data_IF_465464566451
#
_entry.id   IF_465464566451
#
_cell.length_a   1.000
_cell.length_b   1.000
_cell.length_c   1.000
_cell.angle_alpha   90.00
_cell.angle_beta   90.00
_cell.angle_gamma   90.00
#
_symmetry.space_group_name_H-M   'P 1'
#
loop_
_entity.id
_entity.type
_entity.pdbx_description
1 polymer ?
#
# COMPACT_ATOMS: atom_id res chain seq x y z
N UNK A 1 3.66 -23.68 -10.90
CA UNK A 1 3.61 -22.52 -9.86
C UNK A 1 4.16 -22.81 -8.88
N UNK A 2 5.32 -22.78 -8.14
CA UNK A 2 5.98 -22.92 -7.12
C UNK A 2 5.67 -22.39 -5.90
N UNK A 3 4.56 -22.53 -5.36
CA UNK A 3 4.33 -21.66 -4.32
C UNK A 3 4.59 -21.94 -2.88
N UNK A 4 5.34 -21.47 -2.38
CA UNK A 4 5.70 -21.29 -0.56
C UNK A 4 4.79 -21.43 -0.04
N UNK A 5 4.22 -21.89 0.89
CA UNK A 5 3.37 -21.68 2.18
C UNK A 5 3.86 -20.85 3.04
N UNK A 6 3.52 -19.97 3.43
CA UNK A 6 3.84 -18.89 4.45
C UNK A 6 2.34 -18.87 5.27
N UNK A 7 2.34 -19.04 6.97
CA UNK A 7 1.09 -18.88 7.32
C UNK A 7 0.11 -18.19 7.05
N UNK A 8 -1.45 -18.22 7.06
CA UNK A 8 -2.11 -17.08 6.96
C UNK A 8 -1.74 -15.52 7.15
N UNK A 9 -2.06 -15.15 6.20
CA UNK A 9 -1.21 -13.41 6.11
C UNK A 9 -2.79 -12.51 6.03
N UNK A 10 -1.76 -11.09 6.78
CA UNK A 10 -2.90 -10.38 6.31
C UNK A 10 -2.81 -8.92 5.68
N UNK A 11 -1.16 -8.89 5.27
CA UNK A 11 -0.88 -8.12 4.15
C UNK A 11 -0.13 -8.20 3.58
N UNK A 12 0.40 -7.75 2.30
CA UNK A 12 1.70 -8.16 1.57
C UNK A 12 2.18 -6.17 0.96
N UNK A 13 3.07 -6.19 0.62
CA UNK A 13 3.20 -4.66 -0.06
C UNK A 13 5.11 -4.99 -0.84
N UNK A 14 5.04 -4.54 -1.51
CA UNK A 14 6.16 -4.37 -2.86
C UNK A 14 6.65 -2.81 -3.39
N UNK A 15 7.72 -3.19 -2.81
CA UNK A 15 8.58 -1.42 -3.64
C UNK A 15 10.01 -1.59 -3.60
N UNK A 16 11.08 -0.72 -4.28
CA UNK A 16 12.46 -0.48 -4.79
C UNK A 16 12.58 -1.85 -4.42
N UNK A 17 12.12 -2.77 -4.73
CA UNK A 17 12.93 -4.56 -5.32
C UNK A 17 12.46 -4.84 -3.68
N UNK A 18 11.95 -4.33 -2.81
CA UNK A 18 11.65 -5.14 -1.91
C UNK A 18 10.68 -5.45 -1.28
N UNK A 19 10.06 -6.72 -0.58
CA UNK A 19 8.73 -7.30 -0.14
C UNK A 19 8.74 -7.60 1.04
N UNK A 20 7.62 -6.65 1.72
CA UNK A 20 7.33 -7.21 3.18
C UNK A 20 5.69 -8.11 3.22
N UNK A 21 5.76 -8.03 4.27
CA UNK A 21 4.40 -8.65 4.35
C UNK A 21 3.89 -8.73 6.20
N UNK A 22 2.74 -9.00 6.72
CA UNK A 22 2.31 -9.51 7.60
C UNK A 22 1.42 -10.72 8.10
N UNK A 23 1.69 -11.75 8.69
CA UNK A 23 1.56 -12.77 9.21
C UNK A 23 -0.30 -12.33 10.10
N UNK A 24 -0.81 -13.66 10.38
CA UNK A 24 -2.20 -13.23 11.54
C UNK A 24 -2.26 -13.18 12.45
N UNK A 25 -0.85 -13.11 13.01
CA UNK A 25 -0.37 -12.55 14.75
C UNK A 25 0.22 -11.72 14.63
N UNK A 26 0.57 -10.57 13.25
CA UNK A 26 1.15 -9.40 12.85
C UNK A 26 2.27 -9.44 12.96
N UNK A 27 3.34 -10.58 13.18
CA UNK A 27 4.77 -10.46 12.68
C UNK A 27 4.92 -10.09 11.44
N UNK A 28 6.18 -9.39 11.70
CA UNK A 28 6.55 -8.49 10.52
C UNK A 28 7.60 -9.47 9.57
N UNK A 29 7.74 -9.76 8.46
CA UNK A 29 8.32 -10.04 7.46
C UNK A 29 9.34 -9.38 6.15
N UNK A 30 10.20 -9.41 5.93
CA UNK A 30 10.92 -9.19 4.83
C UNK A 30 11.38 -10.17 3.81
N UNK A 31 11.56 -9.93 2.57
CA UNK A 31 11.73 -10.97 1.81
C UNK A 31 13.42 -10.52 1.71
N UNK A 32 14.10 -11.82 1.65
CA UNK A 32 15.72 -11.47 1.54
C UNK A 32 16.10 -12.85 0.33
N UNK A 33 16.24 -12.59 -1.29
CA UNK A 33 16.33 -13.70 -2.16
C UNK A 33 14.98 -14.10 -2.20
N UNK A 34 14.92 -15.78 -1.61
CA UNK A 34 13.92 -16.47 -2.02
C UNK A 34 13.49 -16.69 -0.02
N UNK A 35 13.92 -16.01 0.82
CA UNK A 35 13.76 -16.54 2.08
C UNK A 35 12.96 -15.71 3.00
N UNK A 36 12.16 -15.64 3.59
CA UNK A 36 11.29 -14.78 4.92
C UNK A 36 12.04 -14.89 5.82
N UNK A 37 12.60 -13.58 6.41
CA UNK A 37 12.85 -13.10 7.51
C UNK A 37 12.00 -12.25 8.41
N UNK A 38 12.25 -12.41 9.96
CA UNK A 38 11.24 -11.32 10.90
C UNK A 38 12.25 -10.15 10.95
N UNK A 39 10.95 -9.30 10.53
CA UNK A 39 11.26 -8.08 10.56
C UNK A 39 10.85 -7.03 11.98
N UNK A 40 11.85 -6.46 12.41
CA UNK A 40 11.74 -5.91 14.04
C UNK A 40 10.92 -6.41 14.83
N UNK A 41 10.71 -6.11 16.03
CA UNK A 41 9.88 -6.08 17.12
C UNK A 41 8.57 -6.32 17.43
N UNK A 42 8.02 -5.18 16.79
CA UNK A 42 6.76 -4.42 17.16
C UNK A 42 5.58 -5.43 16.08
N UNK A 43 4.74 -5.71 16.56
CA UNK A 43 3.42 -6.59 15.85
C UNK A 43 2.74 -5.32 15.10
N UNK A 44 2.52 -5.65 13.67
CA UNK A 44 1.79 -4.87 12.92
C UNK A 44 0.91 -5.58 12.30
N UNK A 45 -0.33 -4.61 11.96
CA UNK A 45 -1.64 -5.12 11.26
C UNK A 45 -1.11 -5.00 9.59
N UNK A 46 -0.62 -4.13 9.12
CA UNK A 46 -0.29 -3.52 7.80
C UNK A 46 1.00 -3.16 8.17
N UNK A 47 1.75 -3.28 6.57
CA UNK A 47 3.28 -3.10 6.35
C UNK A 47 3.47 -2.75 4.96
N UNK A 48 4.01 -1.29 4.75
CA UNK A 48 4.84 -0.93 3.58
C UNK A 48 5.81 -0.87 2.91
N UNK A 49 6.15 -0.50 2.08
CA UNK A 49 7.61 -0.51 1.31
C UNK A 49 8.02 0.38 0.60
N UNK A 50 8.50 1.16 0.61
CA UNK A 50 8.86 1.87 -0.97
C UNK A 50 9.94 2.81 -0.74
N UNK A 51 9.74 3.76 -1.31
CA UNK A 51 10.84 5.13 -1.17
C UNK A 51 11.40 5.99 -0.37
N UNK A 52 10.07 5.69 0.59
CA UNK A 52 10.15 6.57 2.10
C UNK A 52 10.88 5.70 3.23
N UNK A 53 11.14 4.10 2.76
CA UNK A 53 11.68 3.51 3.55
C UNK A 53 10.27 2.44 3.68
N UNK A 54 10.35 1.71 5.11
CA UNK A 54 9.40 0.60 5.79
C UNK A 54 8.69 1.55 6.61
N UNK A 55 7.36 1.02 6.63
CA UNK A 55 6.75 1.92 7.67
C UNK A 55 5.26 0.97 7.69
N UNK A 56 4.48 0.79 9.06
CA UNK A 56 3.50 0.20 9.15
C UNK A 56 2.92 0.58 10.55
N UNK A 57 1.20 0.09 10.68
CA UNK A 57 0.43 0.16 11.62
C UNK A 57 0.35 -1.09 12.52
N UNK A 58 0.25 -0.52 13.67
CA UNK A 58 0.07 -1.72 14.67
C UNK A 58 -1.48 -2.35 15.17
N UNK A 59 -2.13 -2.47 15.44
CA UNK A 59 -3.84 -2.85 15.76
C UNK A 59 -4.75 -2.28 16.43
N UNK A 60 -3.97 -1.34 17.25
CA UNK A 60 -4.29 -0.07 18.05
C UNK A 60 -4.17 1.03 16.80
N UNK A 61 -4.01 1.05 15.61
CA UNK A 61 -3.68 2.32 14.64
C UNK A 61 -2.47 3.53 15.01
N UNK A 62 -1.71 2.75 15.77
CA UNK A 62 -0.33 3.28 16.07
C UNK A 62 0.72 2.82 14.83
N UNK A 63 1.40 4.59 14.47
CA UNK A 63 2.32 4.88 13.34
C UNK A 63 3.74 4.04 13.21
N UNK A 64 4.34 3.27 12.62
CA UNK A 64 5.88 2.85 12.87
C UNK A 64 6.77 3.26 11.27
N UNK A 65 7.92 3.50 11.97
CA UNK A 65 8.94 3.50 10.76
C UNK A 65 9.77 2.61 11.14
N UNK A 66 10.27 1.86 9.90
CA UNK A 66 11.54 0.96 10.60
C UNK A 66 12.81 1.88 10.55
N UNK A 67 14.04 1.84 11.54
CA UNK A 67 14.87 2.52 11.81
C UNK A 67 15.99 1.83 12.48
N UNK A 68 16.87 1.66 12.19
CA UNK A 68 18.35 1.31 13.38
C UNK A 68 18.27 0.11 13.64
N UNK A 69 17.61 -0.88 13.01
CA UNK A 69 16.94 -2.24 13.01
C UNK A 69 15.56 -2.63 13.44
N UNK A 70 14.39 -1.68 13.82
CA UNK A 70 13.37 -1.72 14.76
C UNK A 70 12.23 -0.84 14.65
N UNK A 71 11.07 -0.89 14.55
CA UNK A 71 10.22 -0.39 14.28
C UNK A 71 9.68 0.88 15.44
N UNK A 72 10.24 1.97 15.05
CA UNK A 72 10.07 3.10 16.12
C UNK A 72 8.84 3.83 16.07
N UNK A 73 8.05 4.27 16.82
CA UNK A 73 6.50 4.78 16.82
C UNK A 73 7.01 6.26 16.32
N UNK A 74 5.57 6.65 15.66
CA UNK A 74 5.62 7.94 14.63
C UNK A 74 4.06 8.49 15.57
N UNK A 75 4.20 9.84 15.94
CA UNK A 75 2.80 10.69 15.80
C UNK A 75 1.61 10.35 15.45
N UNK A 76 0.27 10.03 15.75
CA UNK A 76 -0.97 9.84 14.74
C UNK A 76 -0.95 8.54 14.77
N UNK A 77 -2.48 8.32 14.26
CA UNK A 77 -3.11 7.29 14.07
C UNK A 77 -3.81 7.06 12.77
N UNK A 78 -3.84 5.56 12.25
CA UNK A 78 -3.94 5.52 11.12
C UNK A 78 -4.51 3.56 10.93
N UNK A 79 -5.00 3.45 10.35
CA UNK A 79 -5.60 2.21 9.90
C UNK A 79 -4.95 1.25 9.08
N UNK A 80 -4.54 1.99 7.92
CA UNK A 80 -3.76 1.86 6.83
C UNK A 80 -2.49 2.93 6.24
N UNK A 81 -1.52 2.52 5.85
CA UNK A 81 -0.56 3.74 5.27
C UNK A 81 0.30 3.02 4.00
N UNK A 82 0.69 4.06 3.68
CA UNK A 82 1.10 4.12 2.00
C UNK A 82 2.43 4.54 1.83
N UNK A 83 4.03 3.34 1.29
CA UNK A 83 5.49 4.23 1.23
C UNK A 83 5.60 4.25 -0.18
N UNK A 84 4.91 3.92 -1.07
CA UNK A 84 5.33 3.63 -2.46
C UNK A 84 5.04 5.19 -3.20
N UNK A 85 5.12 5.95 -2.65
CA UNK A 85 5.13 7.96 -3.60
C UNK A 85 6.61 8.02 -3.78
N UNK A 86 6.37 9.52 -4.20
CA UNK A 86 8.06 9.81 -4.25
C UNK A 86 8.53 10.49 -3.18
N UNK A 87 8.84 9.50 -1.74
CA UNK A 87 9.22 9.81 -0.70
C UNK A 87 8.06 10.37 0.94
N UNK A 88 6.99 10.70 0.37
CA UNK A 88 5.74 10.84 0.88
C UNK A 88 4.90 9.97 1.20
N UNK A 89 4.49 9.94 2.97
CA UNK A 89 3.69 8.77 3.37
C UNK A 89 2.18 9.15 3.09
N UNK A 90 1.24 8.14 2.89
CA UNK A 90 -0.14 8.51 2.64
C UNK A 90 -0.45 7.54 3.75
N UNK A 91 -1.85 7.58 4.06
CA UNK A 91 -2.72 6.98 4.58
C UNK A 91 -4.22 7.44 5.39
N UNK A 92 -4.54 6.33 5.95
CA UNK A 92 -6.49 6.80 6.16
C UNK A 92 -6.18 6.15 7.84
N UNK A 93 -7.30 6.97 8.68
CA UNK A 93 -7.46 6.84 10.11
C UNK A 93 -8.96 5.66 10.33
N UNK A 94 -8.95 5.49 11.24
CA UNK A 94 -10.29 4.40 11.42
C UNK A 94 -11.21 5.55 11.28
N UNK A 95 -11.21 7.01 10.82
CA UNK A 95 -12.61 7.63 10.66
C UNK A 95 -12.51 8.00 8.89
N UNK A 96 -11.72 7.43 8.03
CA UNK A 96 -11.70 7.28 6.60
C UNK A 96 -10.79 8.60 6.37
N UNK A 97 -10.21 9.42 7.22
CA UNK A 97 -9.74 10.11 6.88
C UNK A 97 -8.66 10.22 6.12
N UNK A 98 -8.05 11.12 5.65
CA UNK A 98 -7.05 11.10 4.67
C UNK A 98 -6.18 11.83 5.01
N UNK A 99 -4.65 11.06 4.94
CA UNK A 99 -3.37 12.35 5.86
C UNK A 99 -2.47 11.92 4.66
N UNK A 100 -1.76 12.76 5.01
CA UNK A 100 0.33 12.84 3.97
C UNK A 100 1.16 13.42 4.83
N UNK A 101 2.38 13.27 4.87
CA UNK A 101 3.29 13.12 5.78
C UNK A 101 4.63 13.32 4.72
N UNK A 102 4.82 14.81 4.66
CA UNK A 102 5.67 15.50 3.40
C UNK A 102 7.05 14.64 3.45
N UNK A 103 7.81 14.74 2.27
CA UNK A 103 9.39 14.07 2.29
C UNK A 103 10.22 14.75 2.81
N UNK A 104 10.09 16.10 3.52
CA UNK A 104 10.97 17.00 4.32
C UNK A 104 11.19 16.16 5.66
N UNK A 105 10.13 15.55 6.09
CA UNK A 105 10.36 14.80 7.51
C UNK A 105 10.56 13.49 7.31
N UNK A 106 9.70 12.64 6.21
CA UNK A 106 9.88 11.21 6.10
C UNK A 106 11.60 10.95 5.90
N UNK A 107 12.35 11.90 4.81
CA UNK A 107 13.88 11.45 4.76
C UNK A 107 14.85 11.58 5.84
N UNK A 108 13.91 12.77 6.72
CA UNK A 108 14.89 13.17 8.27
C UNK A 108 14.48 11.85 9.44
N UNK A 109 13.55 11.78 9.36
CA UNK A 109 13.01 10.83 10.76
C UNK A 109 14.12 9.65 10.89
N UNK A 110 14.60 10.06 11.94
CA UNK A 110 15.80 9.05 12.79
C UNK A 110 15.62 8.51 14.10
N UNK A 111 14.39 8.85 14.62
CA UNK A 111 14.22 8.79 16.38
C UNK A 111 13.04 9.30 16.58
N UNK A 112 13.03 10.50 16.83
CA UNK A 112 12.08 11.43 17.81
C UNK A 112 12.12 12.89 16.86
N UNK A 113 10.97 12.82 16.19
CA UNK A 113 10.67 14.02 15.77
C UNK A 113 9.55 15.16 15.83
N UNK A 114 9.04 15.92 15.87
CA UNK A 114 7.16 16.00 15.69
C UNK A 114 6.80 15.54 13.99
N UNK A 115 6.07 15.12 14.31
CA UNK A 115 5.51 15.04 12.58
C UNK A 115 4.19 15.70 12.72
N UNK A 116 3.90 16.83 11.31
CA UNK A 116 2.46 17.30 11.08
C UNK A 116 1.77 16.56 9.79
N UNK A 117 1.27 15.60 10.34
CA UNK A 117 0.84 15.07 9.27
C UNK A 117 -0.43 15.96 8.34
N UNK A 118 -0.57 16.25 6.88
CA UNK A 118 -1.26 17.10 6.62
C UNK A 118 -3.06 16.12 5.98
N UNK A 119 -4.36 16.79 6.32
CA UNK A 119 -5.38 16.20 6.04
C UNK A 119 -5.55 16.64 4.80
N UNK A 120 -6.56 15.77 3.84
CA UNK A 120 -6.71 16.09 2.74
C UNK A 120 -8.65 15.97 2.65
N UNK A 121 -9.18 16.97 2.24
CA UNK A 121 -10.57 16.63 1.82
C UNK A 121 -10.65 15.25 0.93
N UNK A 122 -12.08 14.98 1.55
CA UNK A 122 -12.51 13.46 1.43
C UNK A 122 -12.75 12.41 2.34
N UNK A 123 -13.07 11.44 1.68
CA UNK A 123 -12.94 10.04 2.90
C UNK A 123 -12.53 8.86 1.74
N UNK A 124 -11.97 7.89 2.63
CA UNK A 124 -10.95 6.70 1.90
C UNK A 124 -10.98 5.84 2.99
N UNK A 125 -11.18 4.30 2.42
CA UNK A 125 -10.77 2.94 3.18
C UNK A 125 -9.44 2.19 3.40
N UNK A 126 -8.77 3.12 2.23
CA UNK A 126 -7.61 2.49 1.13
C UNK A 126 -7.01 3.72 0.69
N UNK A 127 -5.61 3.87 0.92
CA UNK A 127 -4.79 4.79 0.03
C UNK A 127 -3.30 4.41 -0.41
N UNK A 128 -3.04 4.30 -1.68
CA UNK A 128 -1.49 3.86 -2.16
C UNK A 128 -1.32 4.87 -2.96
N UNK A 129 0.39 4.64 -3.55
CA UNK A 129 0.80 6.08 -4.08
C UNK A 129 1.99 5.27 -4.66
N UNK A 130 2.11 6.22 -5.76
CA UNK A 130 3.21 5.82 -7.16
C UNK A 130 3.90 7.19 -7.63
N UNK A 131 4.68 6.87 -8.54
CA UNK A 131 5.09 7.73 -9.14
C UNK A 131 4.39 9.10 -9.93
N UNK A 132 3.21 8.16 -10.62
CA UNK A 132 2.34 8.93 -11.55
C UNK A 132 1.19 9.69 -10.82
N UNK A 133 0.93 9.22 -8.96
CA UNK A 133 -0.35 9.89 -8.71
C UNK A 133 -0.90 8.34 -7.73
N UNK A 134 -1.64 9.27 -6.49
CA UNK A 134 -2.30 8.10 -5.38
C UNK A 134 -3.73 8.00 -5.92
N UNK A 135 -3.79 6.44 -5.71
CA UNK A 135 -5.42 6.00 -5.66
C UNK A 135 -5.54 5.53 -4.47
N UNK A 136 -6.85 5.67 -4.30
CA UNK A 136 -7.93 5.40 -3.28
C UNK A 136 -9.32 4.77 -3.74
N UNK A 137 -9.58 4.10 -2.35
CA UNK A 137 -10.89 3.59 -2.20
C UNK A 137 -11.87 3.68 -1.04
N UNK A 138 -13.19 3.97 -1.21
CA UNK A 138 -13.75 4.31 -0.09
C UNK A 138 -14.50 3.59 0.05
N UNK A 139 -15.38 4.10 1.20
CA UNK A 139 -16.02 2.77 2.14
C UNK A 139 -17.11 2.32 1.18
N UNK A 140 -17.60 2.85 0.72
CA UNK A 140 -18.95 2.44 -0.86
C UNK A 140 -17.81 1.65 -2.12
N UNK A 141 -17.20 1.33 -1.82
CA UNK A 141 -15.88 0.29 -2.99
C UNK A 141 -15.41 1.78 -4.23
N UNK A 142 -16.04 3.14 -3.89
CA UNK A 142 -15.91 4.06 -5.24
C UNK A 142 -14.40 3.94 -5.17
N UNK A 143 -13.44 3.78 -6.66
CA UNK A 143 -12.64 4.34 -6.93
C UNK A 143 -11.87 5.76 -7.52
N UNK A 144 -10.69 6.24 -6.92
CA UNK A 144 -10.79 7.86 -7.11
C UNK A 144 -9.06 7.72 -7.45
N UNK A 145 -8.47 8.43 -8.12
CA UNK A 145 -7.43 8.92 -8.42
C UNK A 145 -7.04 10.59 -8.16
N UNK A 146 -5.88 10.43 -7.05
CA UNK A 146 -5.51 12.38 -6.95
C UNK A 146 -4.39 12.19 -7.63
N UNK A 147 -3.53 13.72 -7.94
CA UNK A 147 -1.81 13.63 -8.34
C UNK A 147 -1.64 14.53 -6.85
N UNK A 148 -0.54 13.77 -6.40
CA UNK A 148 -0.18 14.24 -4.56
C UNK A 148 1.57 14.14 -5.24
N UNK A 149 1.91 15.49 -5.77
CA UNK A 149 2.79 15.82 -5.87
C UNK A 149 3.67 16.46 -4.42
N UNK A 150 2.82 16.91 -3.53
CA UNK A 150 3.42 17.46 -2.31
C UNK A 150 2.62 17.84 -1.10
N UNK A 151 1.73 16.81 -0.70
CA UNK A 151 0.88 16.88 0.19
C UNK A 151 -0.51 17.78 0.23
N UNK A 152 -0.73 18.74 -1.04
CA UNK A 152 -1.57 20.01 -1.24
C UNK A 152 -3.09 19.60 -1.25
N UNK A 153 -3.83 20.93 -1.08
CA UNK A 153 -5.01 20.76 -1.52
C UNK A 153 -5.51 19.91 -2.87
N UNK A 154 -6.18 19.32 -3.18
CA UNK A 154 -6.37 18.33 -4.50
C UNK A 154 -7.72 18.29 -4.96
N UNK A 155 -7.92 17.96 -5.93
CA UNK A 155 -9.13 17.53 -6.80
C UNK A 155 -9.34 16.07 -6.82
N UNK A 156 -10.53 15.38 -6.03
CA UNK A 156 -10.53 13.75 -6.51
C UNK A 156 -11.06 13.60 -8.10
N UNK A 157 -10.77 13.15 -8.80
CA UNK A 157 -11.35 12.37 -10.38
C UNK A 157 -11.64 11.16 -9.95
N UNK A 158 -12.76 10.98 -9.70
CA UNK A 158 -13.79 9.60 -10.24
C UNK A 158 -13.24 8.97 -11.18
N UNK A 159 -13.18 7.28 -10.43
CA UNK A 159 -12.52 6.01 -11.52
C UNK A 159 -13.52 5.65 -12.28
N UNK A 160 -14.66 4.68 -12.82
CA UNK A 160 -15.39 3.75 -12.70
C UNK A 160 -14.68 2.31 -12.36
N UNK A 161 -15.85 2.15 -11.57
CA UNK A 161 -15.61 0.43 -10.87
C UNK A 161 -16.11 0.40 -9.57
N UNK A 162 -15.50 -0.70 -8.98
CA UNK A 162 -15.84 -0.98 -7.65
C UNK A 162 -14.84 -1.74 -7.01
N UNK A 163 -14.03 -1.06 -5.98
CA UNK A 163 -12.70 -2.06 -5.46
C UNK A 163 -12.67 -1.91 -3.77
N UNK A 164 -12.40 -2.99 -3.44
CA UNK A 164 -12.01 -3.22 -1.60
C UNK A 164 -10.71 -2.48 -1.35
N UNK A 165 -9.78 -2.62 -2.12
CA UNK A 165 -8.26 -1.95 -2.17
C UNK A 165 -7.57 -1.54 -3.67
N UNK A 166 -6.66 -1.05 -3.34
CA UNK A 166 -5.94 -0.24 -4.62
C UNK A 166 -4.07 -0.27 -4.67
N UNK A 167 -3.72 -0.63 -5.19
CA UNK A 167 -2.00 -0.49 -5.36
C UNK A 167 -1.55 -0.15 -6.42
N UNK A 168 -0.63 0.92 -6.18
CA UNK A 168 0.39 1.92 -7.30
C UNK A 168 1.67 1.15 -6.83
N UNK A 169 2.05 0.68 -8.28
CA UNK A 169 3.34 -0.23 -8.60
C UNK A 169 4.59 1.15 -8.67
N UNK A 170 5.86 1.07 -8.06
CA UNK A 170 6.69 1.93 -8.48
C UNK A 170 6.81 2.27 -10.24
N UNK A 171 6.47 1.67 -11.22
CA UNK A 171 6.27 1.98 -12.58
C UNK A 171 5.58 2.78 -12.83
N UNK A 172 4.28 2.76 -11.50
CA UNK A 172 3.01 3.16 -12.05
C UNK A 172 1.88 2.73 -12.34
N UNK A 173 2.04 1.47 -12.24
CA UNK A 173 1.02 0.27 -13.04
C UNK A 173 0.07 0.28 -11.63
N UNK A 174 -1.04 -0.07 -11.88
CA UNK A 174 -2.59 0.39 -10.75
C UNK A 174 -2.95 -0.85 -10.81
N UNK A 175 -3.35 -1.76 -9.74
CA UNK A 175 -3.90 -2.98 -9.22
C UNK A 175 -5.14 -2.61 -8.17
N UNK A 176 -6.12 -3.42 -8.61
CA UNK A 176 -7.36 -3.53 -7.89
C UNK A 176 -7.94 -5.04 -7.53
N UNK A 177 -8.20 -4.98 -6.12
CA UNK A 177 -9.02 -5.74 -5.85
C UNK A 177 -10.51 -5.48 -5.55
N UNK A 178 -11.39 -6.28 -6.10
CA UNK A 178 -12.79 -5.97 -5.86
C UNK A 178 -13.38 -6.52 -4.70
N UNK A 179 -14.79 -6.42 -4.11
CA UNK A 179 -15.13 -7.22 -3.26
C UNK A 179 -15.67 -8.80 -3.02
N UNK A 180 -15.44 -9.44 -4.33
CA UNK A 180 -15.51 -10.84 -4.48
C UNK A 180 -14.49 -11.80 -4.88
N UNK A 181 -12.89 -9.98 -4.94
CA UNK A 181 -11.50 -10.88 -4.89
C UNK A 181 -11.18 -11.27 -6.24
N UNK A 182 -11.72 -10.73 -7.24
CA UNK A 182 -11.13 -10.63 -8.68
C UNK A 182 -10.19 -9.53 -8.79
N UNK A 183 -8.70 -9.45 -9.47
CA UNK A 183 -8.45 -8.60 -9.75
C UNK A 183 -8.18 -8.00 -11.02
N UNK A 184 -7.91 -6.67 -10.82
CA UNK A 184 -8.01 -5.98 -11.84
C UNK A 184 -6.52 -4.86 -12.31
N UNK A 185 -5.86 -4.86 -13.55
CA UNK A 185 -5.06 -3.84 -14.00
C UNK A 185 -5.62 -2.66 -14.77
N UNK A 186 -5.14 -1.45 -14.16
CA UNK A 186 -5.62 -0.02 -14.76
C UNK A 186 -4.73 -0.17 -15.93
N UNK A 187 -5.39 -0.22 -17.30
CA UNK A 187 -4.86 0.25 -18.64
C UNK A 187 -4.97 1.83 -19.20
N UNK A 188 -3.87 1.95 -20.01
CA UNK A 188 -3.47 3.33 -21.14
C UNK A 188 -3.51 4.54 -19.84
N UNK A 189 -3.13 4.38 -18.69
CA UNK A 189 -2.26 5.38 -17.93
C UNK A 189 -0.98 6.01 -18.50
N UNK A 190 -1.41 7.22 -18.54
CA UNK A 190 -0.18 8.28 -19.23
C UNK A 190 0.10 9.46 -18.33
N UNK A 191 1.24 10.05 -18.66
CA UNK A 191 1.32 11.61 -18.02
C UNK A 191 -0.23 12.02 -18.07
N UNK A 192 -0.67 12.41 -19.86
CA UNK A 192 -1.93 13.37 -20.18
C UNK A 192 -3.38 12.53 -19.58
N UNK A 193 -3.08 11.14 -19.35
CA UNK A 193 -4.23 10.80 -18.30
C UNK A 193 -4.01 9.81 -17.25
N UNK A 194 -3.92 10.30 -16.39
CA UNK A 194 -2.89 9.88 -14.99
C UNK A 194 -4.34 8.40 -14.73
N UNK A 195 -5.87 9.41 -14.98
CA UNK A 195 -6.95 8.22 -14.58
C UNK A 195 -6.92 6.66 -15.06
N UNK A 196 -5.75 6.53 -16.73
CA UNK A 196 -5.89 5.75 -17.44
C UNK A 196 -7.57 5.44 -18.08
N UNK A 197 -7.43 4.72 -18.81
CA UNK A 197 -8.97 3.91 -19.73
C UNK A 197 -9.67 3.22 -19.32
N UNK A 198 -9.43 1.64 -18.97
CA UNK A 198 -9.87 0.66 -18.58
C UNK A 198 -9.47 -0.13 -17.87
N UNK A 199 -9.81 -0.86 -17.05
CA UNK A 199 -10.25 -1.77 -16.26
C UNK A 199 -9.37 -3.05 -17.07
N UNK A 200 -8.38 -3.81 -17.32
CA UNK A 200 -8.21 -5.14 -17.72
C UNK A 200 -8.90 -6.53 -16.40
N UNK A 201 -9.51 -7.38 -16.61
CA UNK A 201 -9.20 -8.69 -15.44
C UNK A 201 -7.90 -9.31 -15.29
N UNK A 202 -7.44 -9.60 -14.45
CA UNK A 202 -6.42 -10.74 -14.35
C UNK A 202 -6.92 -12.09 -14.11
N UNK A 203 -7.11 -13.19 -14.80
CA UNK A 203 -7.54 -14.26 -14.50
C UNK A 203 -6.94 -15.40 -13.35
N UNK A 204 -6.71 -15.18 -12.18
CA UNK A 204 -6.62 -15.49 -10.98
C UNK A 204 -7.86 -16.11 -10.36
N UNK A 205 -7.55 -17.92 -10.67
CA UNK A 205 -8.65 -18.96 -10.02
C UNK A 205 -8.85 -18.96 -8.65
N UNK A 206 -8.19 -18.07 -7.66
CA UNK A 206 -8.50 -18.05 -6.65
C UNK A 206 -9.08 -17.13 -6.01
N UNK A 207 -10.25 -16.40 -4.89
CA UNK A 207 -10.23 -15.20 -4.26
C UNK A 207 -9.34 -14.26 -3.61
N UNK A 208 -8.86 -13.05 -4.13
CA UNK A 208 -8.09 -12.48 -4.22
C UNK A 208 -8.30 -11.91 -2.98
N UNK A 209 -7.41 -11.41 -1.50
CA UNK A 209 -7.56 -10.76 -0.54
C UNK A 209 -6.41 -9.09 -0.51
N UNK A 210 -5.43 -9.57 -0.91
CA UNK A 210 -4.63 -8.20 -1.30
C UNK A 210 -3.41 -8.72 -2.68
N UNK A 211 -3.39 -7.54 -2.70
CA UNK A 211 -1.96 -7.82 -3.90
C UNK A 211 -0.56 -6.30 -3.68
N UNK A 212 0.16 -6.42 -4.04
CA UNK A 212 1.38 -5.76 -4.47
C UNK A 212 1.76 -5.35 -5.92
N UNK A 213 2.47 -4.62 -6.07
CA UNK A 213 3.42 -5.02 -7.49
C UNK A 213 4.63 -3.63 -7.57
N UNK A 214 5.42 -4.68 -8.10
CA UNK A 214 6.85 -3.89 -8.29
C UNK A 214 7.39 -5.04 -9.19
N UNK A 215 8.39 -4.05 -10.26
CA UNK A 215 9.25 -4.80 -10.80
C UNK A 215 8.85 -5.69 -11.83
N UNK A 216 8.26 -5.81 -12.92
CA UNK A 216 6.79 -6.67 -13.60
C UNK A 216 6.49 -7.93 -12.49
N UNK A 217 6.46 -8.11 -11.28
CA UNK A 217 6.15 -8.80 -10.37
C UNK A 217 4.77 -8.01 -9.46
N UNK A 218 3.85 -9.46 -9.93
CA UNK A 218 2.75 -8.84 -8.81
C UNK A 218 2.69 -10.05 -7.52
N UNK A 219 2.67 -9.43 -6.72
CA UNK A 219 2.31 -10.75 -5.50
C UNK A 219 0.98 -10.40 -5.04
N UNK A 220 0.03 -11.70 -5.08
CA UNK A 220 -0.70 -12.11 -4.48
C UNK A 220 -1.45 -12.73 -3.44
N UNK A 221 -1.73 -12.53 -2.41
CA UNK A 221 -2.65 -12.92 -1.48
C UNK A 221 -3.66 -13.26 -1.56
N UNK A 222 -4.12 -14.53 -1.24
CA UNK A 222 -5.55 -14.88 -1.96
C UNK A 222 -6.28 -15.22 -0.47
N UNK A 223 -7.26 -15.51 -0.33
CA UNK A 223 -8.21 -15.39 1.20
C UNK A 223 -8.28 -16.65 2.02
N UNK A 224 -7.53 -17.79 0.92
CA UNK A 224 -6.76 -18.78 2.04
C UNK A 224 -5.31 -18.66 2.65
N UNK A 225 -4.60 -17.60 2.25
CA UNK A 225 -3.78 -17.35 2.67
C UNK A 225 -2.68 -17.83 1.49
N UNK A 226 -2.62 -17.89 0.44
CA UNK A 226 -1.72 -18.69 -0.16
C UNK A 226 -0.46 -17.15 -0.85
N UNK A 227 0.35 -17.01 -1.16
CA UNK A 227 0.66 -16.32 -1.85
C UNK A 227 1.39 -16.47 -3.23
N UNK A 228 1.14 -16.12 -4.06
CA UNK A 228 1.09 -16.66 -5.66
C UNK A 228 2.21 -15.28 -5.75
N UNK A 229 3.66 -15.62 -6.75
CA UNK A 229 4.07 -14.40 -7.20
C UNK A 229 3.95 -14.71 -8.87
N UNK A 230 3.59 -13.55 -9.33
CA UNK A 230 3.40 -13.78 -11.09
C UNK A 230 4.29 -13.19 -11.46
N UNK A 231 4.93 -13.25 -12.63
CA UNK A 231 5.16 -12.50 -13.65
C UNK A 231 4.66 -11.94 -14.96
N UNK A 232 4.76 -10.50 -14.74
CA UNK A 232 3.69 -10.12 -15.87
C UNK A 232 4.64 -10.00 -17.27
#
# INVERSE_FOLDING_TARGET
VNCLVISILRGIDAGQGQVVLTDSSSNVFFLSGSTWSKLGSVPLKHVTVGPAGIWGVDSSNKIYKFVGGDFVSVHGLLQQVDAGGNKQIVGVNSGNNIYCLKTSITSAYSQTGSVDWTGFDGALKYFSCGPNGCWGVNSADNIYIVNPSTCGKTSWTLVPGAAKMVEVGTDGSVFVVNAVGQVFQRTGITEYLPQGMNWAQLPICLPVKHVSYDLERLWVLTEIGLILKCRQ
#
